data_IF_976141616837
#
_entry.id   IF_976141616837
#
_cell.length_a   1.000
_cell.length_b   1.000
_cell.length_c   1.000
_cell.angle_alpha   90.00
_cell.angle_beta   90.00
_cell.angle_gamma   90.00
#
_symmetry.space_group_name_H-M   'P 1'
#
loop_
_entity.id
_entity.type
_entity.pdbx_description
1 polymer ?
#
# COMPACT_ATOMS: atom_id res chain seq x y z
N UNK A 1 31.63 -46.98 29.77
CA UNK A 1 32.00 -46.15 29.79
C UNK A 1 31.48 -44.91 28.51
N UNK A 2 30.64 -43.90 28.94
CA UNK A 2 30.19 -43.82 27.21
C UNK A 2 31.36 -42.40 26.94
N UNK A 3 31.52 -42.37 25.86
CA UNK A 3 32.60 -41.64 25.61
C UNK A 3 31.70 -39.63 25.69
N UNK A 4 32.26 -38.74 26.19
CA UNK A 4 31.93 -37.60 26.60
C UNK A 4 31.09 -37.17 25.11
N UNK A 5 30.11 -36.38 25.04
CA UNK A 5 30.06 -36.27 23.93
C UNK A 5 30.31 -35.05 23.30
N UNK A 6 30.79 -35.22 22.01
CA UNK A 6 32.00 -34.26 21.35
C UNK A 6 30.96 -32.46 21.00
N UNK A 7 31.76 -31.62 21.71
CA UNK A 7 30.52 -30.51 21.52
C UNK A 7 31.70 -30.15 20.08
N UNK A 8 30.63 -30.23 18.98
CA UNK A 8 31.05 -29.92 18.22
C UNK A 8 31.14 -27.71 18.06
N UNK A 9 32.41 -27.05 18.34
CA UNK A 9 32.62 -25.68 18.29
C UNK A 9 32.76 -25.08 16.94
N UNK A 10 31.61 -24.32 16.62
CA UNK A 10 31.25 -23.63 15.29
C UNK A 10 31.71 -22.04 15.29
N UNK A 11 32.67 -21.76 14.86
CA UNK A 11 33.53 -20.70 14.82
C UNK A 11 32.81 -19.19 14.33
N UNK A 12 32.54 -18.53 15.41
CA UNK A 12 31.45 -17.25 15.69
C UNK A 12 32.01 -16.18 14.17
N UNK A 13 30.74 -15.92 13.89
CA UNK A 13 30.96 -15.03 12.20
C UNK A 13 29.82 -13.79 12.80
N UNK A 14 30.46 -12.45 13.20
CA UNK A 14 30.04 -11.71 14.05
C UNK A 14 29.58 -10.42 12.77
N UNK A 15 30.13 -10.93 11.99
CA UNK A 15 30.21 -9.72 10.38
C UNK A 15 28.94 -9.87 10.12
N UNK A 16 28.05 -11.12 9.94
CA UNK A 16 26.93 -11.39 9.40
C UNK A 16 25.96 -10.61 10.32
N UNK A 17 25.79 -10.67 11.50
CA UNK A 17 24.47 -10.06 12.18
C UNK A 17 24.79 -9.06 12.48
N UNK A 18 25.99 -8.00 12.33
CA UNK A 18 26.38 -6.52 12.21
C UNK A 18 26.23 -6.01 11.28
N UNK A 19 26.00 -6.67 9.66
CA UNK A 19 25.69 -6.06 8.42
C UNK A 19 23.98 -6.28 8.26
N UNK A 20 23.47 -7.59 9.32
CA UNK A 20 22.22 -7.77 9.27
C UNK A 20 21.71 -6.65 10.05
N UNK A 21 22.29 -6.57 11.26
CA UNK A 21 21.94 -5.45 12.17
C UNK A 21 21.81 -3.44 11.39
N UNK A 22 22.63 -3.54 10.92
CA UNK A 22 22.86 -2.25 9.69
C UNK A 22 21.70 -2.17 8.83
N UNK A 23 21.59 -3.10 8.25
CA UNK A 23 20.23 -3.12 7.02
C UNK A 23 19.24 -3.19 7.96
N UNK A 24 19.03 -3.54 9.29
CA UNK A 24 17.33 -3.73 9.51
C UNK A 24 17.43 -2.01 9.90
N UNK A 25 19.13 -1.32 10.64
CA UNK A 25 18.64 0.38 10.53
C UNK A 25 18.31 1.34 9.81
N UNK A 26 18.47 0.62 8.67
CA UNK A 26 18.67 1.79 7.31
C UNK A 26 17.19 1.56 6.83
N UNK A 27 16.24 0.19 6.32
CA UNK A 27 15.44 -0.07 6.11
C UNK A 27 14.45 0.22 7.19
N UNK A 28 14.72 0.12 8.73
CA UNK A 28 13.74 0.01 9.72
C UNK A 28 13.55 1.65 9.77
N UNK A 29 14.39 2.95 9.25
CA UNK A 29 13.93 3.83 9.51
C UNK A 29 13.43 4.39 7.88
N UNK A 30 14.07 4.08 6.96
CA UNK A 30 13.32 4.34 5.78
C UNK A 30 11.89 4.00 5.30
N UNK A 31 11.69 2.74 5.88
CA UNK A 31 10.21 2.18 5.69
C UNK A 31 9.20 2.86 6.88
N UNK A 32 9.63 3.48 8.11
CA UNK A 32 9.33 3.68 9.04
C UNK A 32 9.07 5.30 8.38
N UNK A 33 9.88 6.26 7.79
CA UNK A 33 8.89 7.38 7.44
C UNK A 33 8.36 7.38 5.45
N UNK A 34 8.85 6.22 5.31
CA UNK A 34 7.46 5.86 3.99
C UNK A 34 6.50 5.89 4.72
N UNK A 35 6.11 5.21 5.63
CA UNK A 35 4.74 4.78 6.24
C UNK A 35 4.36 6.33 7.09
N UNK A 36 4.99 7.35 6.94
CA UNK A 36 4.66 8.27 7.17
C UNK A 36 3.71 9.22 6.22
N UNK A 37 4.44 8.99 5.38
CA UNK A 37 3.74 9.64 3.87
C UNK A 37 2.23 9.56 3.70
N UNK A 38 1.51 8.39 3.74
CA UNK A 38 -0.14 8.24 3.77
C UNK A 38 -0.53 9.31 4.76
N UNK A 39 -0.05 9.53 6.06
CA UNK A 39 -0.34 10.28 6.96
C UNK A 39 -1.60 11.59 6.48
N UNK A 40 -1.05 12.44 5.85
CA UNK A 40 -1.44 13.58 5.19
C UNK A 40 -3.01 13.16 4.24
N UNK A 41 -2.98 11.84 3.95
CA UNK A 41 -4.25 11.44 2.79
C UNK A 41 -4.83 10.80 3.38
N UNK A 42 -4.73 10.02 5.06
CA UNK A 42 -5.35 8.78 5.83
C UNK A 42 -5.57 9.67 6.90
N UNK A 43 -4.77 11.19 7.21
CA UNK A 43 -4.78 11.03 8.74
C UNK A 43 -6.22 11.95 9.65
N UNK A 44 -6.89 12.73 8.47
CA UNK A 44 -8.12 13.04 9.00
C UNK A 44 -9.01 12.12 8.97
N UNK A 45 -9.28 10.97 8.41
CA UNK A 45 -10.12 9.48 8.70
C UNK A 45 -9.50 9.38 10.00
N UNK A 46 -8.54 9.14 10.35
CA UNK A 46 -7.26 8.56 11.96
C UNK A 46 -8.20 9.63 12.48
N UNK A 47 -8.27 10.82 12.95
CA UNK A 47 -8.17 11.64 13.94
C UNK A 47 -9.75 12.11 13.95
N UNK A 48 -10.77 11.75 12.79
CA UNK A 48 -12.37 11.89 13.28
C UNK A 48 -12.82 10.31 13.27
N UNK A 49 -11.91 9.04 13.20
CA UNK A 49 -12.65 8.11 13.16
C UNK A 49 -13.84 7.55 12.42
N UNK A 50 -13.55 8.58 11.13
CA UNK A 50 -15.07 8.52 10.46
C UNK A 50 -14.21 7.27 9.53
N UNK A 51 -14.86 6.25 9.00
CA UNK A 51 -14.31 5.37 7.78
C UNK A 51 -14.53 5.98 6.28
N UNK A 52 -13.75 5.53 5.38
CA UNK A 52 -13.91 5.94 4.28
C UNK A 52 -15.59 5.77 3.74
N UNK A 53 -16.00 6.87 3.77
CA UNK A 53 -17.66 6.71 3.09
C UNK A 53 -17.69 7.72 2.13
N UNK A 54 -18.64 6.94 0.85
CA UNK A 54 -18.88 8.41 -0.01
C UNK A 54 -20.47 8.75 0.51
N UNK A 55 -20.80 9.83 1.08
CA UNK A 55 -21.97 9.88 1.22
C UNK A 55 -22.77 10.93 -0.37
N UNK A 56 -24.29 10.72 -0.27
CA UNK A 56 -24.88 10.65 -1.50
C UNK A 56 -24.55 12.57 -2.03
N UNK A 57 -24.82 13.38 -1.06
CA UNK A 57 -24.34 14.97 -1.19
C UNK A 57 -22.52 14.46 -1.47
N UNK A 58 -21.76 14.45 -1.40
CA UNK A 58 -20.42 14.18 -1.93
C UNK A 58 -20.19 13.53 -2.89
N UNK A 59 -21.11 12.81 -3.14
CA UNK A 59 -20.95 11.94 -4.76
C UNK A 59 -21.75 12.96 -5.75
N UNK A 60 -22.76 13.40 -5.21
CA UNK A 60 -23.31 14.67 -5.92
C UNK A 60 -22.82 15.87 -6.40
N UNK A 61 -22.00 16.64 -5.21
CA UNK A 61 -21.16 17.75 -5.39
C UNK A 61 -19.82 16.98 -6.41
N UNK A 62 -19.23 16.15 -6.31
CA UNK A 62 -18.20 15.60 -7.37
C UNK A 62 -18.32 15.98 -8.61
N UNK A 63 -19.70 14.92 -8.77
CA UNK A 63 -20.33 15.34 -10.28
C UNK A 63 -20.86 16.42 -10.66
N UNK A 64 -21.20 16.89 -9.59
CA UNK A 64 -21.68 18.77 -10.00
C UNK A 64 -20.84 19.71 -10.86
N UNK A 65 -19.48 19.63 -9.94
CA UNK A 65 -17.82 20.24 -10.06
C UNK A 65 -17.37 19.41 -11.15
N UNK A 66 -17.26 17.85 -11.55
CA UNK A 66 -16.89 17.91 -12.63
C UNK A 66 -17.28 18.17 -13.73
N UNK A 67 -18.67 18.20 -13.64
CA UNK A 67 -20.06 18.00 -14.99
C UNK A 67 -19.38 20.14 -15.63
N UNK A 68 -19.70 20.66 -14.43
CA UNK A 68 -19.03 22.52 -14.20
C UNK A 68 -17.80 22.75 -15.18
N UNK A 69 -17.09 22.07 -14.80
CA UNK A 69 -15.31 21.72 -15.05
C UNK A 69 -15.49 21.41 -16.79
N UNK A 70 -16.12 20.80 -16.87
CA UNK A 70 -16.57 20.20 -18.35
C UNK A 70 -16.87 21.31 -19.37
N UNK A 71 -18.33 21.84 -18.72
CA UNK A 71 -19.03 22.70 -19.76
C UNK A 71 -18.27 23.92 -19.87
N UNK A 72 -17.57 24.52 -18.54
CA UNK A 72 -15.94 25.50 -19.40
C UNK A 72 -15.04 25.10 -20.00
N UNK A 73 -14.80 23.74 -19.88
CA UNK A 73 -13.89 23.72 -20.89
C UNK A 73 -14.40 23.33 -22.57
N UNK A 74 -15.81 22.94 -22.45
CA UNK A 74 -16.26 23.31 -23.98
C UNK A 74 -16.27 24.49 -24.15
N UNK A 75 -17.03 25.47 -23.11
CA UNK A 75 -17.01 27.00 -24.32
C UNK A 75 -15.98 27.11 -23.97
N UNK A 76 -14.53 27.05 -23.42
CA UNK A 76 -13.22 27.45 -23.84
C UNK A 76 -12.79 27.19 -24.97
N UNK A 77 -13.33 26.03 -25.73
CA UNK A 77 -13.00 25.56 -26.43
C UNK A 77 -14.25 26.19 -27.48
N UNK A 78 -15.51 26.74 -27.46
CA UNK A 78 -16.06 27.05 -28.60
C UNK A 78 -15.45 28.50 -29.07
N UNK A 79 -15.37 29.40 -27.81
CA UNK A 79 -14.67 30.19 -27.73
C UNK A 79 -13.39 30.71 -28.43
N UNK A 80 -11.88 29.73 -28.57
CA UNK A 80 -10.94 29.46 -29.26
C UNK A 80 -11.08 28.97 -30.18
N UNK A 81 -11.72 28.49 -31.42
CA UNK A 81 -12.58 28.08 -32.02
C UNK A 81 -12.54 29.16 -33.31
N UNK A 82 -12.04 28.88 -34.23
CA UNK A 82 -12.25 29.59 -36.07
C UNK A 82 -13.39 29.41 -36.61
N UNK A 83 -13.82 28.19 -36.34
CA UNK A 83 -14.37 27.55 -37.36
C UNK A 83 -15.93 27.27 -36.92
N UNK A 84 -16.67 27.86 -37.26
CA UNK A 84 -18.28 28.27 -37.62
C UNK A 84 -18.69 26.61 -37.14
N UNK A 85 -18.51 25.46 -38.13
CA UNK A 85 -19.01 24.23 -38.00
C UNK A 85 -18.82 23.39 -36.42
N UNK A 86 -17.43 23.34 -36.69
CA UNK A 86 -16.71 23.19 -35.11
C UNK A 86 -17.18 23.71 -33.75
N UNK A 87 -17.47 24.81 -33.99
CA UNK A 87 -18.33 25.88 -32.64
C UNK A 87 -19.45 25.75 -32.23
N UNK A 88 -20.39 25.67 -33.94
CA UNK A 88 -21.77 24.92 -33.66
C UNK A 88 -21.62 23.55 -32.89
N UNK A 89 -20.60 22.81 -33.02
CA UNK A 89 -20.76 21.32 -32.67
C UNK A 89 -20.58 21.03 -31.16
N UNK A 90 -19.44 22.14 -30.78
CA UNK A 90 -18.93 22.41 -29.26
C UNK A 90 -20.41 22.82 -28.42
N UNK A 91 -21.04 23.52 -28.99
CA UNK A 91 -21.86 24.11 -28.16
C UNK A 91 -23.37 23.12 -28.34
N UNK A 92 -23.50 22.51 -29.02
CA UNK A 92 -24.29 21.06 -29.32
C UNK A 92 -24.37 20.22 -27.94
N UNK A 93 -22.44 19.96 -28.39
CA UNK A 93 -22.50 19.49 -26.88
C UNK A 93 -22.51 19.57 -25.36
N UNK A 94 -22.16 21.23 -25.23
CA UNK A 94 -22.21 21.59 -24.41
C UNK A 94 -23.59 21.97 -23.89
N UNK A 95 -24.83 22.36 -24.90
CA UNK A 95 -26.08 22.10 -24.67
C UNK A 95 -26.66 20.88 -24.17
N UNK A 96 -26.37 19.97 -24.81
CA UNK A 96 -26.36 18.32 -24.36
C UNK A 96 -26.19 18.03 -22.58
N UNK A 97 -24.55 18.24 -22.51
CA UNK A 97 -24.40 17.91 -20.96
C UNK A 97 -25.16 19.28 -20.15
N UNK A 98 -25.53 20.15 -20.82
CA UNK A 98 -26.39 21.11 -20.05
C UNK A 98 -27.25 21.16 -19.44
N UNK A 99 -28.18 19.85 -20.12
CA UNK A 99 -29.39 19.56 -20.25
C UNK A 99 -29.10 17.98 -19.40
N UNK A 100 -28.50 17.26 -19.70
CA UNK A 100 -28.16 15.90 -19.31
C UNK A 100 -28.43 15.76 -17.66
N UNK A 101 -28.42 16.90 -16.61
CA UNK A 101 -28.26 17.04 -15.53
C UNK A 101 -28.75 16.16 -14.56
N UNK A 102 -28.08 14.51 -13.97
CA UNK A 102 -28.69 13.83 -13.33
C UNK A 102 -28.50 14.07 -11.84
N UNK A 103 -29.70 14.40 -11.32
CA UNK A 103 -29.94 15.14 -10.19
C UNK A 103 -30.22 14.10 -9.58
N UNK A 104 -29.78 13.53 -7.73
CA UNK A 104 -29.75 12.72 -6.89
C UNK A 104 -29.18 11.33 -7.35
N UNK A 105 -27.99 11.63 -7.67
CA UNK A 105 -27.01 9.90 -8.06
C UNK A 105 -27.24 9.04 -6.84
N UNK A 106 -27.49 9.13 -5.94
CA UNK A 106 -27.66 8.32 -5.00
C UNK A 106 -29.30 7.04 -5.40
N UNK A 107 -29.95 7.21 -6.41
CA UNK A 107 -30.82 6.52 -7.01
C UNK A 107 -30.27 5.62 -8.24
N UNK A 108 -29.11 6.10 -8.39
CA UNK A 108 -28.22 5.35 -9.74
C UNK A 108 -27.56 4.90 -9.24
N UNK A 109 -26.67 4.64 -8.11
CA UNK A 109 -25.56 4.33 -7.58
C UNK A 109 -25.92 3.41 -6.47
N UNK A 110 -25.40 2.18 -6.57
CA UNK A 110 -25.55 1.12 -4.97
C UNK A 110 -24.77 1.99 -4.27
N UNK A 111 -24.75 3.06 -3.92
CA UNK A 111 -23.61 3.73 -2.90
C UNK A 111 -23.54 2.84 -1.39
N UNK A 112 -24.48 1.68 -0.88
CA UNK A 112 -24.07 0.82 -0.03
C UNK A 112 -23.34 -0.47 -0.12
N UNK A 113 -23.39 -0.83 -1.43
CA UNK A 113 -22.18 -1.28 -1.97
C UNK A 113 -20.42 -1.01 -1.88
N UNK A 114 -20.71 0.25 -2.41
CA UNK A 114 -19.22 1.08 -2.50
C UNK A 114 -18.68 0.94 -1.08
N UNK A 115 -19.93 1.89 -0.11
CA UNK A 115 -19.55 1.80 1.24
C UNK A 115 -18.98 0.72 1.82
N UNK A 116 -19.52 0.15 1.67
CA UNK A 116 -19.35 -1.72 2.18
C UNK A 116 -17.96 -2.02 1.81
N UNK A 117 -17.35 -2.08 0.72
CA UNK A 117 -16.45 -1.96 -0.29
C UNK A 117 -14.96 -0.72 0.31
N UNK A 118 -15.63 0.26 0.70
CA UNK A 118 -14.80 1.39 1.13
C UNK A 118 -14.42 1.26 2.74
N UNK A 119 -15.52 0.22 3.42
CA UNK A 119 -15.35 0.11 4.73
C UNK A 119 -13.95 -1.25 4.90
N UNK A 120 -13.93 -2.14 4.06
CA UNK A 120 -13.25 -2.99 4.06
C UNK A 120 -11.59 -2.77 3.87
N UNK A 121 -11.89 -1.85 2.74
CA UNK A 121 -10.42 -0.99 2.55
C UNK A 121 -9.73 0.14 3.55
N UNK A 122 -10.95 0.65 4.14
CA UNK A 122 -10.78 1.72 6.18
C UNK A 122 -9.78 0.70 6.66
N UNK A 123 -10.71 -0.89 6.83
CA UNK A 123 -9.80 -2.08 8.15
C UNK A 123 -8.48 -2.17 6.98
N UNK A 124 -8.59 -2.76 5.78
CA UNK A 124 -7.02 -3.36 5.48
C UNK A 124 -6.26 -1.80 5.57
N UNK A 125 -6.13 -0.60 5.36
CA UNK A 125 -5.63 0.13 5.70
C UNK A 125 -4.94 0.52 6.78
N UNK A 126 -5.95 0.52 7.22
CA UNK A 126 -6.28 0.70 9.08
C UNK A 126 -4.92 -0.53 9.71
N UNK A 127 -5.15 -1.78 9.50
CA UNK A 127 -4.39 -2.95 9.59
C UNK A 127 -2.95 -2.55 9.22
N UNK A 128 -2.89 -2.45 7.57
CA UNK A 128 -1.20 -2.45 7.55
C UNK A 128 -0.65 -0.40 8.14
N UNK A 129 -1.47 -0.12 8.36
CA UNK A 129 -0.82 1.25 8.97
C UNK A 129 -1.09 1.44 9.93
N UNK A 130 -1.48 0.40 11.20
CA UNK A 130 -0.79 -0.10 12.81
C UNK A 130 0.40 -0.87 12.83
N UNK A 131 0.08 -1.69 11.98
CA UNK A 131 1.31 -2.52 12.18
C UNK A 131 2.55 -2.65 11.46
N UNK A 132 2.34 -2.08 10.43
CA UNK A 132 3.48 -1.64 9.65
C UNK A 132 4.77 -0.47 10.20
N UNK A 133 4.41 0.35 11.43
CA UNK A 133 5.55 1.60 11.69
C UNK A 133 5.77 0.32 12.81
N UNK A 134 4.73 0.03 13.98
CA UNK A 134 5.46 -0.67 14.62
C UNK A 134 6.80 -1.83 14.29
N UNK A 135 5.90 -2.60 13.32
CA UNK A 135 7.37 -3.71 13.09
C UNK A 135 8.38 -3.13 12.59
N UNK A 136 8.16 -1.67 11.74
CA UNK A 136 9.52 -0.84 11.50
C UNK A 136 10.56 -0.53 12.74
N UNK A 137 9.80 -0.09 13.38
CA UNK A 137 10.42 0.39 14.79
C UNK A 137 10.94 -0.82 15.92
N UNK A 138 10.39 -1.86 15.78
CA UNK A 138 10.79 -3.19 16.11
C UNK A 138 12.01 -3.73 15.51
N UNK A 139 11.87 -3.19 14.36
CA UNK A 139 13.09 -3.62 13.09
C UNK A 139 14.24 -2.88 13.33
N UNK A 140 14.36 -1.74 14.18
CA UNK A 140 15.33 -0.48 13.87
C UNK A 140 15.86 -0.91 15.79
N UNK A 141 14.87 -1.40 16.50
CA UNK A 141 15.68 -1.67 17.77
C UNK A 141 16.57 -2.68 17.80
N UNK A 142 15.63 -3.89 16.85
CA UNK A 142 16.62 -4.93 16.85
C UNK A 142 17.65 -5.18 16.20
N UNK A 143 17.86 -3.96 15.20
CA UNK A 143 18.92 -3.75 14.47
C UNK A 143 20.37 -3.30 15.13
N UNK A 144 20.31 -2.20 15.99
CA UNK A 144 21.12 -1.56 16.96
C UNK A 144 21.24 -2.27 18.09
N UNK A 145 20.60 -3.29 18.43
CA UNK A 145 21.04 -4.60 19.14
C UNK A 145 21.98 -5.82 18.60
N UNK A 146 21.36 -5.74 17.51
CA UNK A 146 22.60 -6.25 16.37
C UNK A 146 23.77 -6.66 16.07
N UNK A 147 24.28 -4.90 15.82
CA UNK A 147 25.16 -4.62 15.62
C UNK A 147 25.96 -4.23 16.89
N UNK A 148 25.24 -4.25 17.60
CA UNK A 148 26.24 -4.71 19.36
C UNK A 148 26.20 -6.43 19.74
N UNK A 149 25.53 -6.98 18.89
CA UNK A 149 25.87 -8.64 18.46
C UNK A 149 24.67 -9.04 19.95
N UNK A 150 23.76 -8.76 20.60
CA UNK A 150 23.55 -8.76 21.44
C UNK A 150 21.94 -9.99 21.20
N UNK A 151 22.12 -10.81 22.12
CA UNK A 151 21.43 -12.11 22.05
C UNK A 151 20.04 -12.15 21.70
N UNK A 152 19.46 -10.92 22.63
CA UNK A 152 18.02 -10.43 22.87
C UNK A 152 17.19 -10.09 21.45
N UNK A 153 18.41 -9.35 20.68
CA UNK A 153 18.25 -8.89 19.24
C UNK A 153 18.05 -9.60 18.19
N UNK A 154 18.84 -10.65 18.64
CA UNK A 154 18.83 -11.84 17.46
C UNK A 154 17.22 -12.47 17.57
N UNK A 155 17.11 -12.98 18.86
CA UNK A 155 15.32 -13.62 19.40
C UNK A 155 14.58 -12.16 18.66
N UNK A 156 14.50 -11.04 18.96
CA UNK A 156 13.36 -10.42 18.72
C UNK A 156 13.67 -9.99 17.15
N UNK A 157 14.41 -9.66 16.37
CA UNK A 157 15.00 -9.55 14.82
C UNK A 157 13.93 -10.77 14.17
N UNK A 158 14.58 -11.84 14.56
CA UNK A 158 13.71 -13.43 14.12
C UNK A 158 12.43 -13.58 14.58
N UNK A 159 11.57 -12.50 15.53
CA UNK A 159 10.37 -12.56 15.35
C UNK A 159 9.40 -11.61 14.78
N UNK A 160 10.06 -10.16 14.27
CA UNK A 160 9.89 -9.42 13.50
C UNK A 160 9.89 -9.60 12.02
N UNK A 161 11.00 -9.92 11.67
CA UNK A 161 10.66 -10.83 10.48
C UNK A 161 9.59 -11.81 10.14
N UNK A 162 9.65 -12.90 11.08
CA UNK A 162 8.04 -13.55 11.06
C UNK A 162 6.78 -13.17 11.17
N UNK A 163 6.86 -12.10 11.85
CA UNK A 163 5.05 -11.39 12.12
C UNK A 163 5.74 -10.87 10.71
N UNK A 164 6.29 -9.65 10.09
CA UNK A 164 6.31 -9.41 8.92
C UNK A 164 5.93 -10.30 7.90
N UNK A 165 6.61 -11.24 7.83
CA UNK A 165 6.01 -12.72 6.90
C UNK A 165 4.62 -13.00 7.07
N UNK A 166 4.32 -13.39 8.01
CA UNK A 166 2.45 -13.52 8.54
C UNK A 166 1.67 -12.23 8.09
N UNK A 167 2.11 -10.93 8.37
CA UNK A 167 1.35 -10.24 8.14
C UNK A 167 1.43 -9.96 6.59
N UNK A 168 2.74 -9.97 5.81
CA UNK A 168 2.65 -9.79 4.46
C UNK A 168 1.60 -10.70 3.43
N UNK A 169 1.38 -11.95 4.25
CA UNK A 169 0.65 -12.84 3.53
C UNK A 169 -1.03 -12.87 3.67
N UNK A 170 -0.95 -12.43 4.76
CA UNK A 170 -2.81 -12.07 5.78
C UNK A 170 -2.79 -11.10 4.87
N UNK A 171 -2.65 -10.18 4.66
CA UNK A 171 -3.15 -8.86 4.09
C UNK A 171 -2.99 -9.15 2.79
N UNK A 172 -2.04 -9.44 2.20
CA UNK A 172 -2.11 -10.02 0.57
C UNK A 172 -3.16 -10.98 0.29
N UNK A 173 -3.31 -11.83 1.35
CA UNK A 173 -4.43 -13.04 0.91
C UNK A 173 -5.63 -12.48 1.00
N UNK A 174 -6.31 -11.70 2.38
CA UNK A 174 -7.11 -10.84 2.47
C UNK A 174 -7.10 -9.55 1.16
N UNK A 175 -6.58 -8.84 1.09
CA UNK A 175 -6.68 -8.12 -0.26
C UNK A 175 -7.56 -8.86 -1.47
N UNK A 176 -6.11 -9.53 -2.03
CA UNK A 176 -6.99 -10.47 -3.30
C UNK A 176 -8.04 -11.14 -3.40
N UNK A 177 -8.53 -11.47 -1.97
CA UNK A 177 -9.52 -12.98 -2.25
C UNK A 177 -10.99 -12.05 -1.47
N UNK A 178 -10.99 -10.97 -0.62
CA UNK A 178 -12.07 -10.38 -0.13
C UNK A 178 -12.54 -9.39 -1.23
N UNK A 179 -11.24 -7.67 -0.72
CA UNK A 179 -10.89 -6.50 -1.37
C UNK A 179 -11.68 -6.69 -2.78
N UNK A 180 -10.82 -7.18 -3.82
CA UNK A 180 -10.44 -7.09 -5.19
C UNK A 180 -11.52 -7.54 -6.05
N UNK A 181 -12.70 -8.88 -5.46
CA UNK A 181 -13.72 -8.79 -5.97
C UNK A 181 -14.65 -8.02 -5.44
N UNK A 182 -15.12 -7.70 -4.17
CA UNK A 182 -15.68 -7.06 -3.98
C UNK A 182 -16.00 -5.72 -4.80
N UNK A 183 -14.58 -5.02 -4.52
CA UNK A 183 -14.12 -3.52 -5.70
C UNK A 183 -15.25 -3.55 -7.24
N UNK A 184 -14.19 -4.56 -7.40
CA UNK A 184 -14.62 -4.74 -9.12
C UNK A 184 -16.35 -5.17 -9.12
N UNK A 185 -17.71 -5.91 -7.76
CA UNK A 185 -18.26 -5.99 -8.11
C UNK A 185 -18.99 -4.16 -7.93
N UNK A 186 -18.55 -3.58 -7.13
CA UNK A 186 -18.90 -2.03 -6.86
C UNK A 186 -18.68 -1.24 -8.07
N UNK A 187 -17.40 -1.06 -8.99
CA UNK A 187 -17.23 -0.86 -10.11
C UNK A 187 -18.29 -1.13 -11.21
N UNK A 188 -18.44 -2.52 -11.40
CA UNK A 188 -18.61 -2.65 -12.68
C UNK A 188 -20.76 -2.16 -12.18
N UNK A 189 -21.22 -2.40 -10.69
CA UNK A 189 -22.43 -1.45 -10.94
C UNK A 189 -21.96 0.29 -10.95
N UNK A 190 -21.34 1.05 -10.72
CA UNK A 190 -20.79 2.28 -11.28
C UNK A 190 -20.08 2.54 -12.59
N UNK A 191 -19.92 1.49 -13.12
CA UNK A 191 -19.16 1.63 -14.43
C UNK A 191 -20.43 1.89 -15.66
N UNK A 192 -21.83 1.96 -15.58
CA UNK A 192 -22.53 2.17 -16.82
C UNK A 192 -23.50 3.46 -16.53
N UNK A 193 -23.08 3.91 -15.12
CA UNK A 193 -23.53 5.26 -14.72
C UNK A 193 -23.20 6.05 -14.91
N UNK A 194 -23.52 8.03 -14.99
CA UNK A 194 -22.84 8.66 -15.18
C UNK A 194 -21.61 9.26 -14.69
N UNK A 195 -21.91 9.02 -13.67
CA UNK A 195 -20.78 8.93 -12.57
C UNK A 195 -19.77 7.93 -12.83
N UNK A 196 -19.68 6.83 -13.44
CA UNK A 196 -18.46 5.62 -13.90
C UNK A 196 -18.11 6.37 -15.17
N UNK A 197 -18.99 7.32 -16.28
CA UNK A 197 -18.48 7.63 -17.85
C UNK A 197 -17.69 8.76 -17.56
N UNK A 198 -17.84 9.48 -16.20
CA UNK A 198 -16.81 10.95 -15.67
C UNK A 198 -15.79 10.13 -15.38
N UNK A 199 -15.73 8.58 -14.41
CA UNK A 199 -14.48 8.46 -14.10
C UNK A 199 -13.64 8.35 -15.04
N UNK A 200 -14.30 7.47 -16.44
CA UNK A 200 -13.46 7.06 -17.37
C UNK A 200 -13.03 7.86 -18.30
N UNK A 201 -13.59 8.91 -18.53
CA UNK A 201 -13.11 9.82 -19.42
C UNK A 201 -12.23 10.41 -19.08
N UNK A 202 -12.14 10.85 -17.33
CA UNK A 202 -11.14 11.59 -16.68
C UNK A 202 -9.97 10.68 -16.52
N UNK A 203 -10.30 8.93 -16.04
CA UNK A 203 -9.15 8.10 -17.03
C UNK A 203 -8.07 8.42 -18.04
N UNK A 204 -8.90 7.99 -19.32
CA UNK A 204 -8.49 8.63 -20.75
C UNK A 204 -7.85 9.77 -20.60
N UNK A 205 -8.19 11.02 -20.41
CA UNK A 205 -7.66 12.19 -20.46
C UNK A 205 -6.36 11.92 -19.52
N UNK A 206 -6.50 11.28 -18.64
CA UNK A 206 -4.76 11.41 -18.06
C UNK A 206 -3.96 10.60 -18.27
N UNK A 207 -3.93 10.04 -19.50
CA UNK A 207 -3.69 8.39 -20.10
C UNK A 207 -3.13 9.17 -22.03
N UNK A 208 -3.54 10.09 -21.86
CA UNK A 208 -3.57 11.05 -22.92
C UNK A 208 -2.45 12.06 -22.88
N UNK A 209 -2.70 12.49 -21.50
CA UNK A 209 -1.56 14.15 -21.12
C UNK A 209 -0.27 13.51 -20.95
N UNK A 210 0.07 12.58 -21.53
CA UNK A 210 2.01 12.88 -21.62
C UNK A 210 2.43 11.86 -22.90
N UNK A 211 1.42 11.55 -23.92
CA UNK A 211 1.96 10.30 -24.91
C UNK A 211 2.00 11.03 -26.46
N UNK A 212 3.07 10.73 -27.01
CA UNK A 212 3.71 11.48 -28.11
C UNK A 212 3.52 10.08 -28.97
N UNK A 213 3.64 8.74 -28.62
CA UNK A 213 3.43 8.48 -29.75
C UNK A 213 1.77 6.65 -29.73
N UNK A 214 1.74 5.94 -30.12
CA UNK A 214 0.56 5.79 -30.97
C UNK A 214 -0.78 5.86 -29.79
N UNK A 215 -1.71 5.43 -30.45
CA UNK A 215 -3.52 6.40 -29.81
C UNK A 215 -3.20 5.20 -28.89
N UNK A 216 -3.75 5.96 -27.48
CA UNK A 216 -3.79 5.64 -26.15
C UNK A 216 -5.21 4.40 -26.38
N UNK A 217 -4.59 3.33 -25.37
CA UNK A 217 -6.14 2.30 -25.43
C UNK A 217 -6.61 2.74 -24.13
N UNK A 218 -8.31 3.41 -25.14
CA UNK A 218 -9.05 3.56 -24.77
C UNK A 218 -10.05 3.29 -24.16
N UNK A 219 -10.42 3.11 -22.40
CA UNK A 219 -11.13 2.22 -21.63
C UNK A 219 -12.81 2.11 -22.34
N UNK A 220 -13.33 1.58 -22.25
CA UNK A 220 -14.51 1.01 -21.92
C UNK A 220 -15.11 1.12 -20.45
N UNK A 221 -16.04 1.05 -19.95
CA UNK A 221 -16.77 0.70 -18.68
C UNK A 221 -16.16 -0.72 -18.05
N UNK A 222 -16.29 -1.77 -19.27
CA UNK A 222 -15.82 -3.52 -19.24
C UNK A 222 -14.60 -3.48 -18.69
N UNK A 223 -13.26 -2.64 -19.79
CA UNK A 223 -11.94 -3.26 -19.92
C UNK A 223 -11.90 -1.90 -18.64
N UNK A 224 -12.23 -1.19 -18.18
CA UNK A 224 -11.93 0.13 -17.28
C UNK A 224 -11.65 -1.20 -15.56
N UNK A 225 -13.12 -1.33 -15.42
CA UNK A 225 -13.27 -2.26 -14.63
C UNK A 225 -12.15 -3.42 -14.22
N UNK A 226 -11.85 -4.23 -15.56
CA UNK A 226 -10.96 -5.41 -15.43
C UNK A 226 -9.60 -5.10 -15.14
N UNK A 227 -8.97 -4.01 -16.26
CA UNK A 227 -7.80 -3.45 -15.98
C UNK A 227 -7.70 -2.93 -14.54
N UNK A 228 -8.55 -2.43 -13.78
CA UNK A 228 -8.38 -1.88 -12.56
C UNK A 228 -8.12 -3.57 -11.59
N UNK A 229 -8.97 -4.24 -11.65
CA UNK A 229 -8.52 -5.67 -11.03
C UNK A 229 -7.81 -6.33 -11.27
N UNK A 230 -6.99 -6.32 -12.73
CA UNK A 230 -5.49 -7.04 -13.45
C UNK A 230 -4.69 -6.23 -12.61
N UNK A 231 -4.69 -5.13 -12.60
CA UNK A 231 -3.66 -3.81 -11.83
C UNK A 231 -3.54 -3.80 -10.31
N UNK A 232 -4.37 -4.55 -9.77
CA UNK A 232 -4.68 -4.65 -8.50
C UNK A 232 -3.90 -5.93 -7.73
N UNK A 233 -4.03 -6.91 -8.40
CA UNK A 233 -3.72 -8.31 -8.66
C UNK A 233 -2.03 -8.00 -8.89
N UNK A 234 -1.71 -7.81 -10.21
CA UNK A 234 -0.65 -7.92 -9.95
C UNK A 234 0.58 -7.19 -9.34
N UNK A 235 -0.04 -5.70 -8.71
CA UNK A 235 0.50 -5.18 -7.93
C UNK A 235 0.81 -5.55 -6.65
N UNK A 236 -0.09 -6.39 -6.06
CA UNK A 236 -0.22 -6.96 -5.04
C UNK A 236 0.37 -8.58 -4.61
N UNK A 237 1.22 -9.16 -5.71
CA UNK A 237 1.30 -10.00 -5.93
C UNK A 237 2.89 -9.99 -5.95
N UNK A 238 3.35 -8.76 -6.98
CA UNK A 238 4.43 -8.53 -6.36
C UNK A 238 5.27 -7.61 -5.67
N UNK A 239 3.86 -6.99 -5.02
CA UNK A 239 4.42 -5.98 -3.40
C UNK A 239 4.37 -7.24 -3.21
N UNK A 240 4.16 -8.08 -2.25
CA UNK A 240 4.68 -9.83 -2.09
C UNK A 240 5.38 -10.16 -1.83
N UNK A 241 6.14 -10.15 -3.26
CA UNK A 241 6.94 -10.99 -3.43
C UNK A 241 8.26 -9.94 -3.19
N UNK A 242 8.55 -8.90 -3.40
CA UNK A 242 9.09 -7.81 -3.27
C UNK A 242 9.37 -7.78 -1.55
N UNK A 243 8.05 -7.52 -0.92
CA UNK A 243 8.09 -7.10 0.82
C UNK A 243 8.52 -8.66 1.42
N UNK A 244 9.08 -9.92 0.61
CA UNK A 244 9.20 -11.03 1.20
C UNK A 244 10.61 -11.31 1.55
N UNK A 245 11.10 -10.98 0.53
CA UNK A 245 12.72 -11.29 0.55
C UNK A 245 13.23 -11.04 1.21
N UNK A 246 13.20 -9.33 1.93
CA UNK A 246 13.89 -9.23 2.77
C UNK A 246 14.00 -10.13 4.41
N UNK A 247 12.90 -10.01 5.06
CA UNK A 247 12.24 -11.08 6.07
C UNK A 247 12.79 -12.28 5.84
N UNK A 248 12.76 -12.71 4.64
CA UNK A 248 13.21 -14.45 4.34
C UNK A 248 14.40 -14.72 4.19
N UNK A 249 15.32 -13.38 3.60
CA UNK A 249 16.78 -13.64 4.18
C UNK A 249 17.24 -13.34 5.27
N UNK A 250 16.76 -12.25 6.13
CA UNK A 250 17.34 -12.24 7.58
C UNK A 250 16.48 -13.30 8.26
N UNK A 251 15.70 -13.50 7.96
CA UNK A 251 15.39 -15.24 9.15
C UNK A 251 16.17 -16.45 8.36
N UNK A 252 16.99 -16.31 7.06
CA UNK A 252 17.65 -17.77 7.06
C UNK A 252 18.88 -17.32 7.53
N UNK A 253 19.10 -15.73 7.45
CA UNK A 253 20.53 -15.69 8.26
C UNK A 253 20.62 -15.37 9.76
N UNK A 254 19.94 -15.38 10.73
CA UNK A 254 19.64 -14.98 11.63
C UNK A 254 20.05 -16.30 12.43
N UNK A 255 18.90 -17.51 12.09
CA UNK A 255 19.03 -19.02 11.83
C UNK A 255 20.31 -19.77 12.22
N UNK A 256 21.61 -19.22 11.51
CA UNK A 256 22.46 -20.09 11.59
C UNK A 256 23.24 -19.92 12.45
N UNK A 257 23.99 -21.24 12.81
CA UNK A 257 24.35 -21.57 14.34
C UNK A 257 25.85 -20.91 14.45
N UNK A 258 26.63 -20.25 13.14
CA UNK A 258 27.59 -19.54 13.29
C UNK A 258 26.93 -18.29 14.06
N UNK A 259 26.19 -17.89 13.50
CA UNK A 259 25.43 -16.42 13.90
C UNK A 259 25.20 -16.63 15.44
N UNK A 260 24.25 -17.20 15.76
CA UNK A 260 23.98 -17.98 16.63
C UNK A 260 25.08 -17.91 17.79
N UNK A 261 26.24 -18.54 17.66
CA UNK A 261 27.24 -18.39 18.29
C UNK A 261 28.14 -17.30 18.45
N UNK A 262 28.14 -16.64 17.46
CA UNK A 262 28.84 -14.91 17.67
C UNK A 262 27.60 -13.88 18.48
N UNK A 263 26.19 -13.71 18.68
CA UNK A 263 26.09 -13.39 19.44
C UNK A 263 25.69 -14.10 21.23
N UNK A 264 26.20 -14.94 21.39
CA UNK A 264 26.33 -15.96 22.67
C UNK A 264 27.42 -14.95 23.57
N UNK A 265 28.83 -14.61 22.81
CA UNK A 265 29.80 -14.53 23.54
C UNK A 265 29.79 -13.41 23.92
N UNK A 266 28.92 -12.34 23.79
CA UNK A 266 28.74 -11.37 24.61
C UNK A 266 28.14 -11.65 26.00
N UNK A 267 27.40 -12.61 25.88
CA UNK A 267 26.83 -13.05 27.65
C UNK A 267 27.90 -13.29 28.26
N UNK A 268 28.84 -14.11 27.70
CA UNK A 268 29.84 -14.68 28.47
C UNK A 268 31.20 -14.00 29.26
N UNK A 269 31.23 -12.65 28.12
CA UNK A 269 31.92 -11.82 28.26
C UNK A 269 31.69 -10.62 29.57
N UNK A 270 30.33 -10.60 29.08
CA UNK A 270 29.76 -9.41 30.28
C UNK A 270 29.53 -10.14 31.70
N UNK A 271 29.42 -11.71 32.17
CA UNK A 271 29.44 -12.11 33.29
C UNK A 271 30.49 -12.11 33.90
N UNK A 272 32.07 -12.44 33.00
CA UNK A 272 33.28 -12.71 33.99
C UNK A 272 33.37 -11.37 34.60
N UNK A 273 33.38 -9.72 33.46
CA UNK A 273 33.71 -8.86 34.43
C UNK A 273 32.88 -8.20 34.84
N UNK A 274 31.72 -8.44 35.49
CA UNK A 274 30.76 -8.24 36.53
C UNK A 274 30.84 -8.79 38.08
N UNK A 275 31.44 -10.04 37.61
CA UNK A 275 32.45 -11.15 38.44
C UNK A 275 33.37 -10.12 39.61
N UNK A 276 33.72 -9.78 38.41
CA UNK A 276 35.87 -9.40 38.81
C UNK A 276 35.01 -7.97 40.05
N UNK A 277 34.37 -7.07 39.55
CA UNK A 277 33.75 -5.79 40.17
C UNK A 277 33.03 -6.18 41.66
N UNK A 278 32.57 -7.22 41.75
CA UNK A 278 31.86 -7.30 42.91
C UNK A 278 32.92 -8.27 43.73
N UNK A 279 34.47 -8.68 43.21
CA UNK A 279 35.10 -9.18 44.36
C UNK A 279 36.34 -8.29 44.51
#
# INVERSE_FOLDING_TARGET
MDSPPTVVTVPPKPGLPKAIGSLNVAFGFFLFLIGLGPLDLIGPSFTQNQPFKLEPGDAQNFYDQYRQRQILELQTREESTTDDAKKAALRAERLELSTSHQKNLEKHIDLKSINYVLLLLNWYYWADFATGPVLNLLMLASGIGLTQLRVWARKMAIWVALLKIGRIIALTLFFTIVIVPQAHRALQAVAPTELGKVIIAKANATLSQGRTSPPPVQYTAENFALNMVAMAYILALFGMILCLIYPAVTLVILTRPSVKAACCLDEVSGSEEREGELS
#
